data_IF_824065490736
#
_entry.id   IF_824065490736
#
_cell.length_a   1.000
_cell.length_b   1.000
_cell.length_c   1.000
_cell.angle_alpha   90.00
_cell.angle_beta   90.00
_cell.angle_gamma   90.00
#
_symmetry.space_group_name_H-M   'P 1'
#
loop_
_entity.id
_entity.type
_entity.pdbx_description
1 polymer ?
#
# COMPACT_ATOMS: atom_id res chain seq x y z
N UNK A 1 21.37 -24.56 14.17
CA UNK A 1 20.19 -23.73 14.66
C UNK A 1 19.55 -22.46 13.93
N UNK A 2 17.63 -22.57 14.21
CA UNK A 2 17.00 -21.97 13.49
C UNK A 2 17.32 -20.72 12.95
N UNK A 3 17.68 -20.09 12.23
CA UNK A 3 17.69 -18.38 11.70
C UNK A 3 16.55 -18.13 10.98
N UNK A 4 15.91 -19.20 10.54
CA UNK A 4 15.34 -19.60 9.35
C UNK A 4 13.35 -19.25 10.50
N UNK A 5 13.73 -18.44 11.51
CA UNK A 5 12.09 -18.67 12.47
C UNK A 5 11.94 -16.84 12.49
N UNK A 6 12.48 -16.41 12.49
CA UNK A 6 12.30 -15.08 12.96
C UNK A 6 12.12 -14.15 11.80
N UNK A 7 12.89 -14.19 10.28
CA UNK A 7 12.46 -13.24 9.30
C UNK A 7 10.93 -13.93 9.01
N UNK A 8 10.74 -15.21 8.60
CA UNK A 8 9.37 -15.35 8.51
C UNK A 8 8.40 -15.18 9.19
N UNK A 9 8.31 -14.64 10.93
CA UNK A 9 7.41 -14.33 11.48
C UNK A 9 7.35 -12.75 11.38
N UNK A 10 8.32 -12.21 11.69
CA UNK A 10 8.37 -10.53 10.59
C UNK A 10 7.34 -10.24 9.64
N UNK A 11 7.38 -11.40 8.56
CA UNK A 11 6.85 -11.11 7.07
C UNK A 11 5.43 -11.58 7.39
N UNK A 12 5.09 -12.57 8.00
CA UNK A 12 3.23 -13.07 8.54
C UNK A 12 3.02 -11.88 9.31
N UNK A 13 3.82 -10.85 10.21
CA UNK A 13 3.19 -10.05 10.68
C UNK A 13 2.60 -8.48 9.63
N UNK A 14 3.65 -8.48 8.84
CA UNK A 14 3.46 -7.08 7.40
C UNK A 14 2.52 -7.70 7.17
N UNK A 15 2.16 -9.09 6.52
CA UNK A 15 1.18 -9.62 5.53
C UNK A 15 -0.29 -9.56 6.42
N UNK A 16 -0.38 -9.66 7.36
CA UNK A 16 -1.35 -9.00 8.66
C UNK A 16 -1.86 -7.67 9.06
N UNK A 17 -0.58 -6.73 9.13
CA UNK A 17 -0.77 -5.58 8.79
C UNK A 17 -1.07 -4.78 7.59
N UNK A 18 -0.77 -5.45 6.42
CA UNK A 18 -1.01 -4.61 5.42
C UNK A 18 -2.73 -3.93 5.11
N UNK A 19 -3.64 -4.43 6.05
CA UNK A 19 -5.02 -3.94 6.11
C UNK A 19 -5.12 -2.65 6.94
N UNK A 20 -3.82 -2.38 7.72
CA UNK A 20 -4.06 -1.08 7.93
C UNK A 20 -3.51 0.15 7.10
N UNK A 21 -4.41 0.91 7.61
CA UNK A 21 -4.88 2.35 6.90
C UNK A 21 -3.87 3.61 7.83
N UNK A 22 -3.25 4.35 6.63
CA UNK A 22 -2.64 5.11 7.04
C UNK A 22 -3.58 6.13 8.47
N UNK A 23 -5.35 6.57 8.39
CA UNK A 23 -6.16 7.55 8.75
C UNK A 23 -6.16 6.88 10.38
N UNK A 24 -6.22 4.80 10.97
CA UNK A 24 -6.13 4.95 11.50
C UNK A 24 -7.56 3.85 11.15
N UNK A 25 -7.99 3.77 10.41
CA UNK A 25 -9.31 3.08 10.23
C UNK A 25 -9.67 1.65 9.98
N UNK A 26 -7.68 1.30 9.74
CA UNK A 26 -7.48 0.01 9.08
C UNK A 26 -7.67 -0.78 10.12
N UNK A 27 -7.07 -2.58 10.14
CA UNK A 27 -7.53 -3.39 11.36
C UNK A 27 -5.81 -4.34 11.05
N UNK A 28 -5.55 -5.09 11.79
CA UNK A 28 -5.83 -5.46 13.61
C UNK A 28 -6.20 -4.89 14.45
N UNK A 29 -5.18 -3.77 14.55
CA UNK A 29 -4.38 -2.85 15.40
C UNK A 29 -4.64 -1.55 15.26
N UNK A 30 -5.37 -1.22 14.56
CA UNK A 30 -5.89 0.34 14.27
C UNK A 30 -4.58 1.22 14.27
N UNK A 31 -3.85 0.49 13.65
CA UNK A 31 -2.61 1.46 13.82
C UNK A 31 -2.55 2.88 12.94
N UNK A 32 -2.13 3.67 13.35
CA UNK A 32 -2.31 5.01 12.43
C UNK A 32 -0.49 5.82 11.85
N UNK A 33 -0.65 6.01 11.11
CA UNK A 33 0.77 7.09 10.80
C UNK A 33 1.75 5.96 10.98
N UNK A 34 2.44 7.38 11.30
CA UNK A 34 3.94 6.20 11.50
C UNK A 34 4.35 4.64 12.38
N UNK A 35 3.30 4.60 13.26
CA UNK A 35 2.66 3.93 14.13
C UNK A 35 2.84 2.77 13.15
N UNK A 36 2.20 2.29 11.90
CA UNK A 36 2.57 1.32 11.17
C UNK A 36 3.75 1.45 10.47
N UNK A 37 4.09 -0.01 10.39
CA UNK A 37 5.26 -0.32 9.96
C UNK A 37 5.90 -0.23 8.57
N UNK A 38 7.18 0.80 8.17
CA UNK A 38 7.09 1.14 6.57
C UNK A 38 7.01 0.32 5.87
N UNK A 39 7.29 -1.47 5.48
CA UNK A 39 7.07 -2.09 5.20
C UNK A 39 5.67 -3.10 4.51
N UNK A 40 4.91 -2.60 6.03
CA UNK A 40 3.23 -2.63 5.74
C UNK A 40 2.77 -1.94 4.90
N UNK A 41 3.21 -0.22 5.21
CA UNK A 41 2.58 0.60 4.15
C UNK A 41 2.83 0.47 2.83
N UNK A 42 3.97 0.28 2.56
CA UNK A 42 4.23 -0.28 1.18
C UNK A 42 3.40 -1.31 0.30
N UNK A 43 3.49 -2.92 1.27
CA UNK A 43 2.83 -4.01 0.38
C UNK A 43 1.40 -3.16 0.82
N UNK A 44 0.95 -2.50 1.56
CA UNK A 44 -0.77 -2.19 1.41
C UNK A 44 -1.08 -1.30 0.06
N UNK A 45 -0.05 -0.49 -0.61
CA UNK A 45 -0.30 0.14 -1.73
C UNK A 45 0.30 -0.65 -2.68
N UNK A 46 0.93 -1.71 -2.56
CA UNK A 46 1.45 -2.33 -4.03
C UNK A 46 0.32 -3.29 -4.29
N UNK A 47 -0.51 -4.03 -3.28
CA UNK A 47 -1.37 -4.98 -3.25
C UNK A 47 -2.67 -3.98 -3.74
N UNK A 48 -3.51 -2.81 -3.02
CA UNK A 48 -3.98 -2.07 -3.90
C UNK A 48 -3.86 -1.38 -5.59
N UNK A 49 -2.74 -1.33 -5.83
CA UNK A 49 -2.22 -1.07 -7.39
C UNK A 49 -2.24 -2.20 -8.24
N UNK A 50 -2.20 -3.74 -7.88
CA UNK A 50 -1.78 -4.88 -8.57
C UNK A 50 -3.14 -5.48 -8.28
N UNK A 51 -3.78 -5.08 -7.39
CA UNK A 51 -5.63 -5.37 -7.36
C UNK A 51 -6.38 -4.80 -8.23
N UNK A 52 -5.62 -3.53 -9.08
CA UNK A 52 -6.52 -2.47 -9.62
C UNK A 52 -6.11 -2.64 -11.28
N UNK A 53 -4.59 -3.03 -11.08
CA UNK A 53 -4.31 -3.12 -12.59
C UNK A 53 -4.69 -4.59 -13.70
N UNK A 54 -4.34 -5.57 -11.94
CA UNK A 54 -4.24 -6.97 -13.01
C UNK A 54 -6.35 -7.41 -13.30
N UNK A 55 -6.39 -8.29 -14.33
CA UNK A 55 -7.60 -8.73 -14.80
C UNK A 55 -8.06 -9.94 -13.76
N UNK A 56 -8.99 -9.70 -13.44
CA UNK A 56 -10.06 -10.67 -12.48
C UNK A 56 -10.85 -11.03 -13.48
N UNK A 57 -11.43 -12.27 -13.40
CA UNK A 57 -12.77 -13.01 -13.80
C UNK A 57 -13.95 -12.75 -13.72
N UNK A 58 -14.50 -11.17 -12.44
CA UNK A 58 -15.17 -10.52 -12.89
C UNK A 58 -15.11 -8.62 -12.78
N UNK A 59 -13.65 -8.42 -13.29
CA UNK A 59 -13.49 -6.87 -13.54
C UNK A 59 -12.41 -7.04 -14.44
N UNK A 60 -13.47 -5.66 -15.57
CA UNK A 60 -11.62 -5.44 -16.24
C UNK A 60 -10.66 -4.94 -15.38
N UNK A 61 -9.54 -5.05 -16.05
CA UNK A 61 -8.34 -4.16 -15.06
C UNK A 61 -8.94 -2.44 -15.37
N UNK A 62 -8.32 -2.01 -14.29
CA UNK A 62 -7.86 -0.22 -13.82
C UNK A 62 -7.00 0.01 -15.20
N UNK A 63 -7.08 1.32 -15.73
CA UNK A 63 -5.60 1.50 -16.86
C UNK A 63 -4.88 2.01 -15.65
N UNK A 64 -3.51 2.49 -16.07
CA UNK A 64 -2.64 2.78 -14.83
C UNK A 64 -2.87 4.20 -14.31
N UNK A 65 -3.61 5.28 -15.95
CA UNK A 65 -4.20 6.15 -14.62
C UNK A 65 -5.37 6.57 -14.18
N UNK A 66 -6.06 5.72 -14.70
CA UNK A 66 -7.46 5.56 -13.33
C UNK A 66 -6.56 4.66 -11.93
N UNK A 67 -5.72 3.74 -12.19
CA UNK A 67 -5.30 3.35 -10.78
C UNK A 67 -4.73 4.52 -10.37
N UNK A 68 -3.57 5.07 -11.12
CA UNK A 68 -3.07 6.32 -10.26
C UNK A 68 -3.70 7.61 -9.20
N UNK A 69 -5.10 7.64 -10.14
CA UNK A 69 -6.31 8.78 -9.94
C UNK A 69 -6.80 8.31 -8.65
N UNK A 70 -6.95 6.78 -8.15
CA UNK A 70 -7.23 6.44 -6.74
C UNK A 70 -6.81 5.96 -6.05
N UNK A 71 -5.56 5.93 -6.43
CA UNK A 71 -3.67 6.15 -5.37
C UNK A 71 -4.03 7.17 -4.70
N UNK A 72 -3.59 8.22 -5.61
CA UNK A 72 -3.41 9.73 -5.34
C UNK A 72 -4.90 10.68 -4.46
N UNK A 73 -6.26 9.80 -5.19
CA UNK A 73 -7.61 10.80 -4.03
C UNK A 73 -7.20 9.56 -2.92
N UNK A 74 -6.88 8.35 -2.21
CA UNK A 74 -6.63 7.70 -1.11
C UNK A 74 -5.26 7.94 -0.33
N UNK A 75 -4.14 9.24 -0.59
CA UNK A 75 -3.01 9.46 -0.26
C UNK A 75 -3.37 10.07 1.05
N UNK A 76 -2.65 9.97 2.10
CA UNK A 76 -3.30 10.37 3.60
C UNK A 76 -4.18 9.78 4.45
N UNK A 77 -5.05 8.77 3.58
CA UNK A 77 -6.23 8.49 4.09
C UNK A 77 -6.06 6.91 4.54
N UNK A 78 -6.35 6.28 3.32
CA UNK A 78 -5.45 4.88 2.90
C UNK A 78 -4.35 4.26 2.94
N UNK A 79 -3.49 5.54 2.45
CA UNK A 79 -1.94 5.49 2.18
C UNK A 79 -1.37 6.29 2.31
N UNK A 80 -0.19 5.83 2.77
CA UNK A 80 1.43 7.17 3.28
C UNK A 80 1.30 7.88 2.50
N UNK A 81 1.28 9.19 2.74
CA UNK A 81 1.32 10.19 1.63
C UNK A 81 2.51 10.44 0.64
N UNK A 82 3.87 10.20 1.67
CA UNK A 82 5.18 10.35 1.72
C UNK A 82 5.88 9.21 0.41
N UNK A 83 5.26 7.56 0.78
CA UNK A 83 5.40 6.85 -0.28
C UNK A 83 4.67 6.32 -1.11
N UNK A 84 3.37 6.83 -1.24
CA UNK A 84 2.43 7.53 -2.28
C UNK A 84 3.50 8.22 -3.52
N UNK A 85 3.68 8.96 -3.25
CA UNK A 85 4.43 10.14 -3.78
C UNK A 85 5.52 9.65 -4.78
N UNK A 86 5.95 8.61 -3.90
CA UNK A 86 7.76 7.98 -3.92
C UNK A 86 7.25 7.16 -5.22
N UNK A 87 6.18 6.29 -4.96
CA UNK A 87 5.50 5.17 -6.09
C UNK A 87 5.30 6.18 -7.19
N UNK A 88 4.24 6.66 -7.29
CA UNK A 88 3.61 7.66 -8.63
C UNK A 88 5.01 8.32 -9.25
N UNK A 89 6.04 9.20 -8.50
CA UNK A 89 7.50 9.56 -9.26
C UNK A 89 8.56 8.27 -9.88
N UNK A 90 8.34 7.14 -9.05
CA UNK A 90 9.84 6.12 -9.45
C UNK A 90 9.04 4.72 -10.16
N UNK A 91 8.04 5.04 -10.09
CA UNK A 91 7.31 3.43 -10.55
C UNK A 91 6.38 3.78 -11.46
N UNK A 92 5.62 5.05 -11.21
CA UNK A 92 4.85 5.13 -12.54
C UNK A 92 5.44 6.11 -13.89
N UNK A 93 6.62 6.88 -12.81
CA UNK A 93 7.23 7.82 -13.93
C UNK A 93 6.15 9.32 -14.19
N UNK A 94 5.35 9.17 -13.02
CA UNK A 94 4.08 10.59 -13.34
C UNK A 94 4.47 11.62 -12.43
N UNK A 95 4.22 12.95 -12.40
CA UNK A 95 4.38 14.04 -11.72
C UNK A 95 3.51 13.96 -10.38
N UNK A 96 3.93 13.84 -9.41
CA UNK A 96 3.31 14.06 -8.40
C UNK A 96 2.93 15.77 -8.29
N UNK A 97 1.76 16.41 -8.29
CA UNK A 97 1.40 17.50 -7.90
C UNK A 97 0.50 17.13 -6.41
N UNK A 98 1.36 18.57 -5.80
CA UNK A 98 0.67 18.84 -4.28
C UNK A 98 -0.63 19.94 -4.18
N UNK A 99 -1.97 19.24 -3.52
CA UNK A 99 -3.41 20.05 -3.64
C UNK A 99 -2.61 20.94 -3.08
#
# INVERSE_FOLDING_TARGET
MLGSSSEYYNIAEYVLAHHERWDGTGYPKGLKGEAIHVKARIIALVDAYDAMTCERSYRNALSEEEAFIEIRKNSGTQFDPEITKIFVEKVLGKRWESF
#
